data_IF_336399735343
#
_entry.id   IF_336399735343
#
_cell.length_a   1.000
_cell.length_b   1.000
_cell.length_c   1.000
_cell.angle_alpha   90.00
_cell.angle_beta   90.00
_cell.angle_gamma   90.00
#
_symmetry.space_group_name_H-M   'P 1'
#
loop_
_entity.id
_entity.type
_entity.pdbx_description
1 polymer ?
#
# COMPACT_ATOMS: atom_id res chain seq x y z
N UNK A 1 15.46 23.15 -0.65
CA UNK A 1 16.05 24.04 0.49
C UNK A 1 16.00 24.82 0.47
N UNK A 2 16.36 26.04 -0.23
CA UNK A 2 15.62 27.39 0.17
C UNK A 2 14.08 27.70 0.98
N UNK A 3 13.38 26.74 0.33
CA UNK A 3 11.69 26.87 0.24
C UNK A 3 11.50 27.59 -0.88
N UNK A 4 12.06 28.37 -1.42
CA UNK A 4 11.45 29.31 -2.57
C UNK A 4 10.66 28.61 -4.12
N UNK A 5 11.28 27.16 -4.17
CA UNK A 5 10.45 26.31 -5.54
C UNK A 5 9.77 25.19 -4.31
N UNK A 6 8.56 24.76 -5.38
CA UNK A 6 8.22 23.58 -4.79
C UNK A 6 8.69 22.91 -6.32
N UNK A 7 8.37 21.37 -6.28
CA UNK A 7 8.74 20.96 -7.50
C UNK A 7 7.76 19.22 -7.57
N UNK A 8 6.69 19.21 -8.41
CA UNK A 8 5.94 17.77 -7.92
C UNK A 8 6.15 17.45 -9.48
N UNK A 9 5.14 16.58 -9.44
CA UNK A 9 4.80 15.28 -10.20
C UNK A 9 3.67 15.38 -10.76
N UNK A 10 3.62 16.08 -12.23
CA UNK A 10 1.62 15.70 -12.91
C UNK A 10 1.64 14.61 -13.16
N UNK A 11 1.09 13.86 -12.67
CA UNK A 11 0.59 12.28 -13.33
C UNK A 11 -0.22 12.01 -14.02
N UNK A 12 -0.03 10.67 -14.88
CA UNK A 12 -1.28 10.27 -15.89
C UNK A 12 -2.33 10.34 -15.40
N UNK A 13 -2.89 9.35 -16.50
CA UNK A 13 -4.34 9.02 -15.89
C UNK A 13 -3.99 7.06 -15.43
N UNK A 14 -5.04 7.03 -15.04
CA UNK A 14 -5.34 5.31 -14.32
C UNK A 14 -6.65 4.91 -14.44
N UNK A 15 -6.91 4.04 -13.82
CA UNK A 15 -8.27 3.53 -13.65
C UNK A 15 -9.46 4.30 -12.96
N UNK A 16 -8.48 5.40 -12.56
CA UNK A 16 -9.25 6.59 -12.03
C UNK A 16 -9.42 8.18 -12.31
N UNK A 17 -8.71 7.80 -13.87
CA UNK A 17 -8.80 9.37 -14.08
C UNK A 17 -8.56 8.79 -15.54
N UNK A 18 -9.86 10.39 -16.53
CA UNK A 18 -9.51 9.73 -17.76
C UNK A 18 -8.76 10.13 -18.60
N UNK A 19 -8.40 9.55 -19.88
CA UNK A 19 -7.02 10.39 -20.92
C UNK A 19 -6.84 11.92 -20.47
N UNK A 20 -8.28 12.68 -20.97
CA UNK A 20 -8.21 13.91 -20.86
C UNK A 20 -7.78 14.97 -19.60
N UNK A 21 -7.95 14.58 -18.53
CA UNK A 21 -6.72 14.59 -17.35
C UNK A 21 -5.23 14.34 -17.43
N UNK A 22 -5.16 13.41 -18.05
CA UNK A 22 -3.54 12.96 -18.07
C UNK A 22 -2.65 13.69 -18.82
N UNK A 23 -3.37 14.73 -19.81
CA UNK A 23 -1.99 15.60 -21.03
C UNK A 23 -0.85 16.28 -20.40
N UNK A 24 -0.32 16.02 -20.75
CA UNK A 24 1.30 17.02 -20.25
C UNK A 24 1.85 16.11 -18.81
N UNK A 25 1.21 15.05 -18.68
CA UNK A 25 2.82 14.47 -17.92
C UNK A 25 3.73 15.09 -18.06
N UNK A 26 4.73 14.67 -16.43
CA UNK A 26 6.05 14.95 -15.95
C UNK A 26 6.31 15.74 -14.84
N UNK A 27 7.58 16.57 -14.37
CA UNK A 27 7.83 17.21 -13.37
C UNK A 27 7.59 18.67 -13.50
N UNK A 28 6.77 19.50 -12.98
CA UNK A 28 7.03 20.81 -12.89
C UNK A 28 7.46 21.38 -11.30
N UNK A 29 7.75 22.68 -12.14
CA UNK A 29 7.77 23.52 -10.80
C UNK A 29 7.39 24.69 -11.16
N UNK A 30 7.05 24.93 -9.47
CA UNK A 30 6.25 26.50 -9.28
C UNK A 30 6.55 27.16 -8.33
N UNK A 31 6.56 28.31 -8.14
CA UNK A 31 7.42 29.59 -6.78
C UNK A 31 6.68 28.65 -5.58
N UNK A 32 7.20 28.90 -4.11
CA UNK A 32 6.16 28.44 -3.28
C UNK A 32 5.10 29.34 -3.02
N UNK A 33 5.52 30.98 -3.05
CA UNK A 33 4.15 32.15 -3.20
C UNK A 33 3.28 31.88 -4.25
N UNK A 34 3.20 30.60 -4.87
CA UNK A 34 2.18 30.47 -6.23
C UNK A 34 2.66 30.77 -7.52
N UNK A 35 1.64 30.69 -8.52
CA UNK A 35 2.13 31.36 -9.67
C UNK A 35 1.86 29.98 -10.68
N UNK A 36 2.44 30.35 -12.05
CA UNK A 36 2.56 29.23 -13.12
C UNK A 36 3.30 28.43 -13.18
N UNK A 37 3.02 27.23 -13.06
CA UNK A 37 3.76 26.33 -13.12
C UNK A 37 4.73 25.78 -14.74
N UNK A 38 5.77 25.53 -14.44
CA UNK A 38 6.40 25.72 -15.79
C UNK A 38 7.01 23.57 -15.66
N UNK A 39 6.98 23.37 -17.02
CA UNK A 39 7.91 22.14 -17.04
C UNK A 39 8.95 21.78 -16.84
N UNK A 40 9.81 20.95 -16.27
CA UNK A 40 11.44 20.78 -15.61
C UNK A 40 11.47 19.45 -16.82
N UNK A 41 10.64 18.29 -16.67
CA UNK A 41 11.39 17.25 -17.74
C UNK A 41 9.68 16.08 -17.27
N UNK A 42 9.91 15.94 -19.14
CA UNK A 42 8.10 15.31 -19.25
C UNK A 42 8.06 13.47 -18.59
N UNK A 43 9.49 13.52 -18.05
CA UNK A 43 9.48 12.07 -17.51
C UNK A 43 9.82 11.64 -16.31
N UNK A 44 9.61 11.12 -15.03
CA UNK A 44 10.26 11.20 -13.79
C UNK A 44 9.18 10.51 -12.82
N UNK A 45 9.56 10.18 -11.71
CA UNK A 45 8.92 9.80 -10.82
C UNK A 45 9.67 10.28 -9.14
N UNK A 46 8.67 10.86 -8.45
CA UNK A 46 9.62 10.66 -6.57
C UNK A 46 10.62 11.93 -7.11
N UNK A 47 10.37 13.17 -7.09
CA UNK A 47 11.57 14.50 -7.31
C UNK A 47 11.75 14.36 -5.85
N UNK A 48 13.06 15.43 -5.70
CA UNK A 48 13.21 15.91 -4.75
C UNK A 48 14.36 16.36 -3.91
N UNK A 49 15.14 17.33 -3.64
CA UNK A 49 15.95 18.08 -3.54
C UNK A 49 17.08 17.33 -2.83
N UNK A 50 18.82 17.66 -3.29
CA UNK A 50 19.85 17.78 -2.48
C UNK A 50 20.26 18.75 -2.51
N UNK A 51 21.97 18.51 -2.10
CA UNK A 51 22.33 19.97 -1.28
C UNK A 51 22.39 21.58 -2.62
N UNK A 52 22.28 20.80 -3.87
CA UNK A 52 22.13 22.05 -4.96
C UNK A 52 20.31 22.74 -4.92
N UNK A 53 19.66 24.19 -4.47
CA UNK A 53 18.64 24.44 -4.78
C UNK A 53 17.90 24.56 -6.42
N UNK A 54 19.02 24.58 -7.38
CA UNK A 54 18.70 24.80 -8.47
C UNK A 54 18.71 23.50 -9.75
N UNK A 55 18.40 22.12 -8.29
CA UNK A 55 18.39 21.02 -9.25
C UNK A 55 17.92 20.01 -8.68
N UNK A 56 16.89 18.87 -8.96
CA UNK A 56 16.13 18.44 -8.68
C UNK A 56 16.58 17.00 -9.05
N UNK A 57 16.87 16.06 -8.05
CA UNK A 57 16.72 14.60 -8.05
C UNK A 57 15.32 14.02 -8.15
N UNK A 58 15.36 12.48 -9.19
CA UNK A 58 14.16 12.18 -9.58
C UNK A 58 14.08 10.67 -10.12
N UNK A 59 13.80 9.60 -10.41
CA UNK A 59 13.77 8.32 -10.31
C UNK A 59 12.76 8.38 -12.19
N UNK A 60 13.64 7.57 -12.96
CA UNK A 60 12.99 6.95 -14.21
C UNK A 60 13.36 5.29 -14.11
N UNK A 61 11.94 4.67 -15.26
CA UNK A 61 12.07 3.35 -15.29
C UNK A 61 12.61 3.69 -17.10
N UNK A 62 13.58 2.32 -16.62
CA UNK A 62 13.79 2.45 -18.35
C UNK A 62 13.99 0.79 -18.39
N UNK A 63 12.97 0.28 -19.17
CA UNK A 63 12.60 -1.06 -18.92
C UNK A 63 12.29 -1.85 -17.48
N UNK A 64 13.26 -2.50 -17.34
CA UNK A 64 13.06 -3.44 -16.01
C UNK A 64 13.60 -2.18 -15.25
N UNK A 65 14.70 -1.67 -15.37
CA UNK A 65 15.66 -0.80 -14.39
C UNK A 65 14.66 0.30 -14.15
N UNK A 66 15.28 0.64 -12.77
CA UNK A 66 14.97 2.37 -12.49
C UNK A 66 16.52 2.59 -12.08
N UNK A 67 16.36 4.17 -12.53
CA UNK A 67 17.53 4.89 -12.43
C UNK A 67 17.76 5.80 -11.58
N UNK A 68 18.39 6.58 -10.77
CA UNK A 68 18.41 8.02 -9.88
C UNK A 68 19.42 8.58 -11.22
N UNK A 69 18.23 10.23 -11.36
CA UNK A 69 19.19 10.87 -12.23
C UNK A 69 18.85 12.43 -11.60
N UNK A 70 19.42 13.47 -12.02
CA UNK A 70 19.48 14.92 -11.34
C UNK A 70 18.99 15.89 -12.70
N UNK A 71 18.04 16.73 -12.97
CA UNK A 71 18.51 17.69 -14.08
C UNK A 71 18.28 18.87 -12.98
N UNK A 72 18.87 20.37 -13.80
CA UNK A 72 18.84 21.42 -13.58
C UNK A 72 17.04 22.05 -13.79
N UNK A 73 16.58 23.17 -12.69
CA UNK A 73 15.28 23.63 -12.61
C UNK A 73 15.04 24.18 -14.06
N UNK A 74 16.05 24.09 -14.75
CA UNK A 74 15.90 25.15 -15.76
C UNK A 74 15.65 24.37 -17.35
N UNK A 75 15.25 22.97 -16.63
CA UNK A 75 15.28 21.46 -17.43
C UNK A 75 16.60 21.09 -18.56
N UNK A 76 17.64 21.64 -18.08
CA UNK A 76 18.83 21.43 -18.52
C UNK A 76 19.71 20.34 -17.87
N UNK A 77 21.14 20.35 -18.52
CA UNK A 77 21.77 19.48 -17.70
C UNK A 77 21.35 18.27 -17.02
N UNK A 78 20.94 17.19 -17.66
CA UNK A 78 20.65 15.98 -16.88
C UNK A 78 21.61 14.99 -16.83
N UNK A 79 21.88 14.44 -15.71
CA UNK A 79 22.75 13.71 -15.51
C UNK A 79 22.19 12.24 -14.83
N UNK A 80 22.88 10.97 -15.21
CA UNK A 80 22.56 9.66 -14.58
C UNK A 80 23.28 9.72 -13.71
N UNK A 81 22.80 9.21 -11.89
CA UNK A 81 23.81 8.72 -11.48
C UNK A 81 23.78 7.39 -10.85
N UNK A 82 22.63 6.63 -10.55
CA UNK A 82 22.50 4.85 -10.32
C UNK A 82 21.30 4.78 -11.14
N UNK A 83 22.05 3.28 -10.98
CA UNK A 83 20.88 2.21 -11.97
C UNK A 83 20.66 0.76 -10.79
N UNK A 84 19.23 0.41 -10.95
CA UNK A 84 19.34 -0.48 -9.76
C UNK A 84 17.85 -1.75 -10.66
N UNK A 85 17.94 -2.80 -10.73
CA UNK A 85 17.01 -3.87 -11.38
C UNK A 85 16.10 -3.64 -10.26
N UNK A 86 16.43 -3.64 -8.71
CA UNK A 86 15.32 -4.64 -7.49
C UNK A 86 15.10 -3.22 -7.05
N UNK A 87 16.12 -2.13 -7.11
CA UNK A 87 15.75 -1.03 -6.02
C UNK A 87 14.01 -0.24 -6.30
N UNK A 88 13.37 0.02 -5.71
CA UNK A 88 11.92 0.68 -5.51
C UNK A 88 11.93 2.09 -5.29
N UNK A 89 13.24 2.99 -4.56
CA UNK A 89 12.96 4.13 -3.93
C UNK A 89 14.54 4.57 -4.02
N UNK A 90 15.01 5.59 -4.24
CA UNK A 90 15.99 6.49 -3.95
C UNK A 90 16.00 8.05 -3.32
N UNK A 91 16.99 8.32 -2.69
CA UNK A 91 16.47 9.42 -1.96
C UNK A 91 17.98 10.04 -1.85
N UNK A 92 18.08 11.14 -2.48
CA UNK A 92 19.48 11.59 -1.68
C UNK A 92 19.25 12.21 -0.58
N UNK A 93 20.58 12.27 0.07
CA UNK A 93 21.17 13.53 1.05
C UNK A 93 21.02 15.18 1.40
N UNK A 94 20.76 15.42 2.07
CA UNK A 94 20.47 17.22 1.55
C UNK A 94 22.01 17.76 1.56
N UNK A 95 22.90 16.59 2.09
CA UNK A 95 24.16 17.24 1.68
C UNK A 95 24.85 16.41 0.92
N UNK A 96 24.22 15.69 -0.10
CA UNK A 96 25.06 15.33 -1.44
C UNK A 96 25.22 14.55 -0.82
N UNK A 97 25.92 13.92 0.12
CA UNK A 97 26.75 12.63 0.44
C UNK A 97 26.30 11.41 0.52
N UNK A 98 25.06 11.16 0.78
CA UNK A 98 24.72 9.86 0.88
C UNK A 98 23.73 9.63 -0.26
N UNK A 99 23.16 8.55 -0.18
CA UNK A 99 21.89 7.69 -1.34
C UNK A 99 21.35 6.68 -0.20
N UNK A 100 20.05 6.99 0.17
CA UNK A 100 19.34 6.19 0.34
C UNK A 100 18.57 5.37 -0.32
N UNK A 101 18.41 4.23 -0.73
CA UNK A 101 17.71 2.81 -1.34
C UNK A 101 16.52 2.17 -0.66
N UNK A 102 15.84 1.29 -1.18
CA UNK A 102 15.24 0.40 -0.82
C UNK A 102 15.17 -0.40 -1.35
N UNK A 103 15.37 -1.82 -1.21
CA UNK A 103 15.28 -2.92 -2.46
C UNK A 103 14.90 -4.19 -1.47
N UNK A 104 14.13 -5.28 -1.83
CA UNK A 104 13.91 -6.10 -0.99
C UNK A 104 12.69 -5.97 -0.34
N UNK A 105 12.82 -5.00 -0.05
CA UNK A 105 11.77 -4.11 1.00
C UNK A 105 12.69 -3.42 2.06
N UNK A 106 13.69 -3.64 1.98
CA UNK A 106 14.42 -3.04 3.21
C UNK A 106 15.08 -1.31 2.23
N UNK A 107 15.95 -1.17 3.71
CA UNK A 107 16.23 0.12 3.27
C UNK A 107 17.48 -0.26 3.82
N UNK A 108 18.82 0.66 2.86
CA UNK A 108 19.71 1.03 2.48
C UNK A 108 20.59 2.23 2.83
N UNK A 109 21.60 2.51 3.05
CA UNK A 109 22.49 3.80 2.67
C UNK A 109 23.69 3.53 2.00
N UNK A 110 24.14 4.15 1.02
CA UNK A 110 25.38 4.12 0.35
C UNK A 110 26.11 5.56 0.14
N UNK A 111 27.09 5.25 -0.04
CA UNK A 111 27.83 6.83 -0.66
C UNK A 111 27.44 7.42 -1.48
N UNK A 112 27.07 8.27 -1.83
CA UNK A 112 26.91 8.88 -3.51
C UNK A 112 27.67 9.58 -4.07
N UNK A 113 28.49 8.44 -5.33
CA UNK A 113 29.62 9.44 -5.87
C UNK A 113 29.28 9.87 -6.92
N UNK A 114 29.74 10.68 -7.27
CA UNK A 114 30.06 11.52 -8.82
C UNK A 114 31.17 11.01 -9.71
N UNK A 115 30.48 9.81 -10.60
CA UNK A 115 31.40 9.39 -11.52
C UNK A 115 31.22 9.44 -12.64
N UNK A 116 30.58 10.75 -12.95
CA UNK A 116 30.23 11.10 -14.66
C UNK A 116 29.14 9.98 -15.45
N UNK A 117 29.39 8.95 -14.76
CA UNK A 117 28.53 7.51 -15.19
C UNK A 117 27.86 6.64 -14.43
N UNK A 118 26.60 6.50 -15.30
CA UNK A 118 25.45 5.64 -14.57
C UNK A 118 26.24 4.59 -13.82
N UNK A 119 26.02 4.30 -12.40
CA UNK A 119 26.66 3.01 -11.73
C UNK A 119 25.77 2.04 -11.30
N UNK A 120 25.71 1.31 -10.87
CA UNK A 120 24.81 -0.12 -10.77
C UNK A 120 25.15 -0.05 -9.07
N UNK A 121 23.95 -0.11 -8.34
CA UNK A 121 23.73 0.55 -7.03
C UNK A 121 22.51 -0.81 -6.65
N UNK A 122 23.30 -1.55 -5.63
CA UNK A 122 22.45 -2.88 -4.66
C UNK A 122 22.74 -3.09 -3.21
N UNK A 123 22.33 -4.00 -2.46
CA UNK A 123 23.32 -4.36 -1.45
C UNK A 123 24.04 -5.19 -1.58
N UNK A 124 24.30 -5.49 -2.43
CA UNK A 124 25.76 -5.81 -3.30
C UNK A 124 27.25 -5.14 -3.71
N UNK A 125 26.72 -3.95 -3.70
CA UNK A 125 27.46 -2.97 -4.38
C UNK A 125 28.66 -2.58 -3.75
N UNK A 126 29.81 -2.95 -4.49
CA UNK A 126 31.56 -3.08 -3.66
C UNK A 126 32.56 -1.73 -4.02
N UNK A 127 31.71 -0.99 -5.02
CA UNK A 127 32.51 -0.03 -5.38
C UNK A 127 33.00 0.89 -4.36
N UNK A 128 31.77 1.31 -3.48
CA UNK A 128 31.74 2.07 -2.71
C UNK A 128 30.74 1.20 -1.06
N UNK A 129 31.07 2.07 -0.11
CA UNK A 129 30.46 1.60 1.17
C UNK A 129 28.76 1.49 0.72
N UNK A 130 28.45 0.48 0.77
CA UNK A 130 26.56 0.37 1.58
C UNK A 130 26.49 -0.96 2.45
N UNK A 131 25.38 0.04 3.49
CA UNK A 131 25.04 -0.47 4.56
C UNK A 131 23.34 -0.45 4.58
N UNK A 132 23.01 -1.79 4.63
CA UNK A 132 21.43 -2.14 5.58
C UNK A 132 21.12 -1.45 6.71
N UNK A 133 19.60 -0.94 6.99
CA UNK A 133 19.95 0.59 7.94
C UNK A 133 18.34 -0.18 8.52
N UNK A 134 17.62 -0.74 8.06
CA UNK A 134 16.28 -1.65 8.49
C UNK A 134 16.64 -3.10 8.45
N UNK A 135 16.05 -3.33 9.92
CA UNK A 135 16.03 -4.44 9.73
C UNK A 135 14.62 -5.33 9.58
N UNK A 136 13.24 -4.95 9.36
CA UNK A 136 12.40 -5.08 8.86
C UNK A 136 12.07 -4.60 7.28
N UNK A 137 10.94 -4.12 7.04
CA UNK A 137 10.68 -3.46 5.64
C UNK A 137 11.28 -1.99 6.28
N UNK A 138 11.44 -1.35 5.35
CA UNK A 138 11.25 0.17 5.11
C UNK A 138 10.85 1.43 4.29
N UNK A 139 9.64 1.66 4.89
CA UNK A 139 8.76 2.67 3.45
C UNK A 139 8.69 4.17 3.78
N UNK A 140 8.87 4.66 2.84
CA UNK A 140 8.97 6.49 2.86
C UNK A 140 10.11 6.63 3.16
N UNK A 141 10.98 6.79 2.50
CA UNK A 141 12.91 6.87 3.00
C UNK A 141 12.86 8.46 3.06
N UNK A 142 13.55 9.05 4.22
CA UNK A 142 13.32 10.25 4.09
C UNK A 142 14.97 10.84 5.06
N UNK A 143 15.55 11.43 4.72
CA UNK A 143 16.44 12.26 5.62
C UNK A 143 16.17 13.23 6.61
N UNK A 144 16.87 13.27 7.59
CA UNK A 144 17.03 14.23 9.00
C UNK A 144 17.35 15.41 7.68
N UNK A 145 17.51 16.82 7.97
CA UNK A 145 17.86 17.84 7.49
C UNK A 145 19.38 18.35 7.55
N UNK A 146 19.86 17.63 8.57
CA UNK A 146 21.59 17.69 8.81
C UNK A 146 22.15 16.84 8.20
N UNK A 147 21.49 15.94 7.69
CA UNK A 147 21.80 14.50 6.35
C UNK A 147 22.54 13.09 7.67
N UNK A 148 22.10 13.75 9.37
CA UNK A 148 22.67 12.68 9.89
C UNK A 148 21.95 11.19 10.32
N UNK A 149 20.32 11.36 9.96
CA UNK A 149 19.86 10.53 9.97
C UNK A 149 19.08 10.06 8.65
N UNK A 150 18.84 8.45 8.53
CA UNK A 150 17.77 8.23 7.75
C UNK A 150 16.54 7.47 8.24
N UNK A 151 15.34 8.02 7.88
CA UNK A 151 13.97 8.13 8.74
C UNK A 151 13.26 7.00 7.54
N UNK A 152 12.54 5.65 8.09
CA UNK A 152 11.88 5.28 7.53
C UNK A 152 10.29 4.64 8.68
N UNK A 153 9.40 4.31 7.41
CA UNK A 153 8.03 3.95 8.77
C UNK A 153 7.94 2.07 8.15
N UNK A 154 7.52 1.76 9.14
CA UNK A 154 6.27 0.27 8.90
C UNK A 154 5.27 0.10 9.38
N UNK A 155 4.23 0.53 8.76
CA UNK A 155 3.07 0.55 9.79
C UNK A 155 3.12 1.78 10.14
N UNK A 156 1.94 1.82 11.48
CA UNK A 156 2.12 2.71 12.64
C UNK A 156 3.33 3.20 13.07
N UNK A 157 4.65 2.45 12.70
CA UNK A 157 5.84 2.72 13.30
C UNK A 157 7.10 3.92 12.66
N UNK A 158 7.62 4.89 13.16
CA UNK A 158 8.68 5.55 12.80
C UNK A 158 10.14 4.99 12.83
N UNK A 159 10.94 4.72 12.13
CA UNK A 159 12.22 3.96 12.49
C UNK A 159 13.04 5.05 11.73
N UNK A 160 14.41 5.04 12.77
CA UNK A 160 15.65 6.09 12.25
C UNK A 160 16.90 5.26 12.50
N UNK A 161 18.34 5.42 11.79
CA UNK A 161 19.30 5.49 11.77
C UNK A 161 20.34 6.32 11.68
N UNK A 162 21.11 6.65 12.64
CA UNK A 162 22.54 7.26 11.99
C UNK A 162 22.99 6.79 11.42
N UNK A 163 23.56 7.76 10.07
CA UNK A 163 24.61 7.48 9.45
C UNK A 163 26.02 7.10 10.13
N UNK A 164 26.52 7.57 10.92
CA UNK A 164 27.60 7.72 11.78
C UNK A 164 27.26 5.80 12.47
N UNK A 165 26.70 4.91 13.25
CA UNK A 165 26.13 3.97 13.59
C UNK A 165 26.11 2.93 12.17
N UNK A 166 25.75 2.98 11.15
CA UNK A 166 25.87 2.81 9.84
C UNK A 166 27.30 2.16 9.17
N UNK A 167 28.57 2.96 9.66
CA UNK A 167 29.65 2.08 8.79
C UNK A 167 30.59 2.58 9.47
N UNK A 168 31.32 0.91 9.93
CA UNK A 168 32.31 0.76 11.24
C UNK A 168 33.65 2.18 10.81
N UNK A 169 34.24 2.65 9.98
CA UNK A 169 35.11 3.83 9.38
C UNK A 169 34.43 5.16 10.00
N UNK A 170 32.77 5.30 10.08
CA UNK A 170 32.61 6.65 10.44
C UNK A 170 32.27 6.61 12.47
N UNK A 171 31.62 5.48 12.85
CA UNK A 171 31.93 5.37 13.87
C UNK A 171 32.71 5.03 15.21
N UNK A 172 34.18 4.85 14.12
CA UNK A 172 35.50 4.70 14.58
C UNK A 172 35.07 2.97 15.88
N UNK A 173 34.46 2.31 15.32
CA UNK A 173 34.22 0.85 16.15
C UNK A 173 34.39 -0.01 15.66
N UNK A 174 35.02 -1.24 16.57
CA UNK A 174 34.87 -2.81 15.63
C UNK A 174 33.62 -3.45 15.40
N UNK A 175 32.04 -2.70 16.21
CA UNK A 175 31.30 -3.54 15.87
C UNK A 175 30.29 -2.39 16.03
N UNK A 176 29.05 -2.02 15.17
CA UNK A 176 27.69 -1.62 15.12
C UNK A 176 26.85 -1.98 15.94
N UNK A 177 25.81 -0.57 16.54
CA UNK A 177 24.51 -0.82 16.66
C UNK A 177 23.68 -1.96 16.13
N UNK A 178 23.13 -2.70 16.81
CA UNK A 178 22.36 -3.66 15.72
C UNK A 178 20.99 -3.38 15.24
N UNK A 179 20.64 -3.94 14.33
CA UNK A 179 19.23 -2.73 13.50
C UNK A 179 18.13 -2.97 14.21
N UNK A 180 17.32 -1.29 14.24
CA UNK A 180 16.35 -1.04 15.44
C UNK A 180 15.20 -2.29 14.98
N UNK A 181 15.07 -2.68 16.00
CA UNK A 181 13.88 -4.03 15.61
C UNK A 181 12.27 -3.11 16.19
N UNK A 182 12.01 -1.99 17.19
CA UNK A 182 11.05 -1.21 17.18
C UNK A 182 11.32 0.26 16.78
N UNK A 183 10.44 0.79 16.27
CA UNK A 183 10.34 2.63 15.80
C UNK A 183 9.75 2.66 17.41
N UNK A 184 9.15 4.17 16.74
CA UNK A 184 7.98 4.92 17.36
C UNK A 184 6.84 5.32 16.67
N UNK A 185 5.96 4.87 17.80
CA UNK A 185 4.49 4.86 17.48
C UNK A 185 4.30 6.46 16.76
N UNK A 186 3.65 6.46 15.94
CA UNK A 186 3.19 7.77 14.79
C UNK A 186 1.99 7.17 14.98
N UNK A 187 0.93 6.17 15.14
CA UNK A 187 -0.35 5.77 14.86
C UNK A 187 -1.33 6.92 15.93
N UNK A 188 -2.45 6.71 15.51
CA UNK A 188 -3.73 7.75 15.68
C UNK A 188 -4.66 6.82 15.59
N UNK A 189 -5.66 7.31 16.84
CA UNK A 189 -7.00 6.93 16.72
C UNK A 189 -7.94 8.23 16.33
N UNK A 190 -8.56 7.74 15.32
CA UNK A 190 -10.03 8.74 15.19
C UNK A 190 -11.22 8.65 15.34
N UNK A 191 -12.33 9.54 15.84
CA UNK A 191 -13.96 8.67 15.69
C UNK A 191 -13.93 8.46 13.93
N UNK A 192 -15.06 7.41 14.36
CA UNK A 192 -15.28 6.83 12.82
C UNK A 192 -16.58 8.02 12.77
N UNK A 193 -16.93 8.13 11.73
CA UNK A 193 -18.05 9.45 10.98
C UNK A 193 -19.59 8.02 10.92
N UNK A 194 -19.73 7.70 12.16
CA UNK A 194 -21.24 6.92 12.00
C UNK A 194 -22.05 7.74 12.19
N UNK A 195 -23.25 7.66 10.95
CA UNK A 195 -24.93 8.43 10.95
C UNK A 195 -25.33 7.88 12.69
N UNK A 196 -25.28 8.90 13.45
CA UNK A 196 -26.50 8.91 14.54
C UNK A 196 -28.31 8.86 13.99
N UNK A 197 -28.23 7.91 13.00
CA UNK A 197 -30.16 8.03 13.19
C UNK A 197 -30.26 6.39 12.79
N UNK A 198 -31.63 6.39 12.98
CA UNK A 198 -32.40 5.44 13.35
C UNK A 198 -33.09 5.26 11.42
N UNK A 199 -32.84 4.08 10.78
CA UNK A 199 -33.85 3.48 9.31
C UNK A 199 -34.53 2.77 10.09
N UNK A 200 -35.70 2.06 9.63
CA UNK A 200 -36.74 1.20 9.54
C UNK A 200 -36.94 1.00 7.89
N UNK A 201 -36.96 -0.32 7.41
CA UNK A 201 -37.20 -1.05 6.24
C UNK A 201 -38.18 -1.54 6.50
N UNK A 202 -39.81 -1.44 5.53
CA UNK A 202 -41.00 -1.94 6.37
C UNK A 202 -41.72 -2.58 4.87
N UNK A 203 -41.82 -3.70 5.13
CA UNK A 203 -43.21 -4.02 4.06
C UNK A 203 -42.47 -4.87 2.75
N UNK A 204 -41.47 -5.11 2.81
CA UNK A 204 -40.18 -5.84 2.01
C UNK A 204 -40.39 -7.43 2.10
N UNK A 205 -39.89 -8.73 1.53
CA UNK A 205 -39.67 -9.53 1.81
C UNK A 205 -37.48 -9.20 2.26
N UNK A 206 -37.84 -10.56 3.19
CA UNK A 206 -36.36 -10.29 3.96
C UNK A 206 -35.97 -11.72 4.07
N UNK A 207 -34.59 -11.73 2.92
CA UNK A 207 -33.84 -12.68 3.61
C UNK A 207 -32.52 -12.51 4.10
N UNK A 208 -32.76 -13.16 5.26
CA UNK A 208 -32.23 -13.56 6.67
C UNK A 208 -30.79 -13.87 6.06
N UNK A 209 -30.47 -14.60 5.54
CA UNK A 209 -29.08 -15.92 5.46
C UNK A 209 -28.85 -16.35 6.53
N UNK A 210 -29.85 -16.89 7.55
CA UNK A 210 -30.29 -17.69 9.00
C UNK A 210 -30.85 -18.68 8.93
N UNK A 211 -29.49 -19.66 7.80
CA UNK A 211 -30.69 -20.70 7.42
C UNK A 211 -31.18 -20.48 5.86
N UNK A 212 -32.42 -21.16 6.07
CA UNK A 212 -33.52 -20.99 4.37
C UNK A 212 -34.44 -20.00 5.54
N UNK A 213 -34.35 -19.47 5.94
CA UNK A 213 -35.31 -18.63 6.94
C UNK A 213 -35.50 -17.39 6.08
N UNK A 214 -36.99 -17.06 5.57
CA UNK A 214 -36.94 -15.37 4.52
C UNK A 214 -38.77 -15.45 5.52
N UNK A 215 -38.74 -14.46 5.43
CA UNK A 215 -40.09 -13.22 6.12
C UNK A 215 -40.73 -13.04 4.85
N UNK A 216 -42.00 -13.02 5.00
CA UNK A 216 -42.42 -12.32 3.78
C UNK A 216 -42.37 -10.83 3.09
N UNK A 217 -43.00 -10.14 4.57
CA UNK A 217 -43.34 -8.91 5.47
C UNK A 217 -42.68 -9.04 6.25
N UNK A 218 -41.60 -8.20 5.87
CA UNK A 218 -40.42 -8.06 6.91
C UNK A 218 -40.20 -6.71 7.17
N UNK A 219 -39.74 -6.29 8.44
CA UNK A 219 -38.96 -5.05 8.78
C UNK A 219 -37.72 -5.42 9.50
N UNK A 220 -36.55 -4.62 8.75
CA UNK A 220 -35.13 -4.42 9.47
C UNK A 220 -34.82 -3.14 9.98
N UNK A 221 -34.97 -3.00 11.29
CA UNK A 221 -34.21 -1.85 11.48
C UNK A 221 -32.53 -1.25 11.95
N UNK A 222 -32.62 -0.20 11.41
CA UNK A 222 -30.66 0.05 11.19
C UNK A 222 -30.61 0.77 12.73
N UNK A 223 -29.88 1.05 13.29
CA UNK A 223 -29.50 1.89 14.07
C UNK A 223 -28.01 2.47 14.37
N UNK A 224 -27.70 3.84 13.80
CA UNK A 224 -26.37 4.14 13.81
C UNK A 224 -25.27 2.46 13.18
N UNK A 225 -25.53 2.92 11.77
CA UNK A 225 -24.97 1.48 10.51
C UNK A 225 -25.30 0.50 11.34
N UNK A 226 -25.90 0.17 12.17
CA UNK A 226 -25.95 -1.33 12.84
C UNK A 226 -27.77 -2.11 12.70
N UNK A 227 -27.66 -3.45 12.29
CA UNK A 227 -29.22 -3.40 12.18
C UNK A 227 -29.54 -3.97 13.27
N UNK A 228 -30.34 -3.56 14.28
CA UNK A 228 -30.74 -4.16 15.69
C UNK A 228 -31.91 -4.57 15.55
N UNK A 229 -33.29 -4.71 14.90
CA UNK A 229 -34.04 -5.85 14.71
C UNK A 229 -33.98 -6.20 13.30
N UNK A 230 -34.59 -7.16 13.44
CA UNK A 230 -35.08 -8.25 11.91
C UNK A 230 -36.37 -8.79 11.98
N UNK A 231 -37.20 -8.96 11.93
CA UNK A 231 -38.44 -9.50 11.87
C UNK A 231 -39.58 -9.20 11.13
N UNK A 232 -40.54 -10.18 11.22
CA UNK A 232 -42.02 -9.72 10.70
C UNK A 232 -43.05 -8.57 10.98
N UNK A 233 -43.19 -7.85 9.92
CA UNK A 233 -43.34 -6.48 10.07
C UNK A 233 -45.04 -6.30 11.59
N UNK A 234 -46.06 -7.36 12.00
CA UNK A 234 -46.65 -7.77 12.43
C UNK A 234 -46.28 -7.66 14.29
N UNK A 235 -45.13 -8.02 14.37
CA UNK A 235 -44.35 -8.46 15.85
C UNK A 235 -43.10 -7.80 16.06
N UNK A 236 -42.26 -6.98 14.98
CA UNK A 236 -41.01 -5.97 14.85
C UNK A 236 -41.36 -4.70 15.68
N UNK A 237 -41.14 -4.34 16.61
CA UNK A 237 -41.20 -2.90 16.74
C UNK A 237 -40.47 -2.53 15.80
N UNK A 238 -41.16 -1.23 15.36
CA UNK A 238 -40.44 -0.11 14.91
C UNK A 238 -40.37 0.96 15.83
N UNK A 239 -39.10 1.75 15.62
CA UNK A 239 -38.84 3.31 16.97
C UNK A 239 -40.05 4.49 15.79
N UNK A 240 -40.66 4.65 17.00
CA UNK A 240 -41.41 6.50 16.15
C UNK A 240 -40.50 7.17 15.73
N UNK A 241 -39.22 7.65 16.43
CA UNK A 241 -38.01 8.19 15.57
C UNK A 241 -37.46 7.29 14.57
N UNK A 242 -37.89 6.55 13.89
CA UNK A 242 -36.97 6.10 12.95
C UNK A 242 -37.29 6.35 11.49
N UNK A 243 -36.76 6.65 10.34
CA UNK A 243 -36.59 7.01 8.73
C UNK A 243 -37.90 5.98 8.24
N UNK A 244 -38.98 5.93 8.27
CA UNK A 244 -39.73 4.51 7.33
C UNK A 244 -38.85 4.86 6.26
N UNK A 245 -38.88 3.83 5.05
CA UNK A 245 -38.19 4.05 3.58
C UNK A 245 -39.66 1.99 3.41
N UNK A 246 -40.27 2.59 2.80
CA UNK A 246 -41.43 1.44 2.44
C UNK A 246 -40.94 0.63 1.18
N UNK A 247 -40.33 -0.42 1.19
CA UNK A 247 -40.04 -1.69 0.38
C UNK A 247 -40.61 -2.59 0.12
N UNK A 248 -41.81 -2.33 0.16
CA UNK A 248 -42.85 -3.11 -0.51
C UNK A 248 -42.91 -3.52 -1.94
N UNK A 249 -43.01 -4.90 -2.15
CA UNK A 249 -42.66 -5.48 -3.37
C UNK A 249 -41.05 -5.76 -3.71
N UNK A 250 -40.54 -5.45 -2.98
CA UNK A 250 -38.98 -5.39 -2.93
C UNK A 250 -38.05 -6.29 -1.84
N UNK A 251 -37.31 -6.96 -2.52
CA UNK A 251 -36.50 -7.67 -1.41
C UNK A 251 -35.22 -7.48 -0.56
N UNK A 252 -35.02 -7.40 0.28
CA UNK A 252 -34.02 -6.85 1.03
C UNK A 252 -33.38 -8.12 1.60
N UNK A 253 -31.88 -7.65 1.44
CA UNK A 253 -30.66 -9.05 1.63
C UNK A 253 -29.60 -8.43 2.23
N UNK A 254 -28.57 -8.97 2.72
CA UNK A 254 -27.57 -8.88 2.80
C UNK A 254 -26.68 -8.06 1.59
N UNK A 255 -26.12 -7.17 1.71
CA UNK A 255 -25.46 -6.99 0.16
C UNK A 255 -24.10 -7.70 0.19
N UNK A 256 -23.49 -8.05 -0.94
CA UNK A 256 -22.64 -9.07 -1.88
C UNK A 256 -21.32 -8.67 -0.93
N UNK A 257 -20.77 -10.11 -1.09
CA UNK A 257 -19.53 -9.73 -0.69
C UNK A 257 -18.63 -10.34 -1.57
N UNK A 258 -17.79 -9.70 -2.41
CA UNK A 258 -16.64 -10.11 -3.36
C UNK A 258 -15.72 -10.20 -2.93
N UNK A 259 -15.28 -11.85 -2.50
CA UNK A 259 -14.08 -12.27 -2.21
C UNK A 259 -12.80 -12.23 -2.87
N UNK A 260 -13.33 -11.74 -3.96
CA UNK A 260 -12.11 -11.73 -5.19
C UNK A 260 -12.07 -10.50 -5.89
N UNK A 261 -12.17 -9.45 -5.82
CA UNK A 261 -12.17 -8.21 -6.33
C UNK A 261 -10.91 -7.44 -6.48
N UNK A 262 -10.98 -6.84 -7.71
CA UNK A 262 -9.66 -5.96 -8.65
C UNK A 262 -10.48 -4.98 -8.69
N UNK A 263 -9.63 -4.23 -8.57
CA UNK A 263 -9.82 -2.61 -8.47
C UNK A 263 -8.71 -1.73 -8.15
N UNK A 264 -9.03 -0.51 -8.49
CA UNK A 264 -7.90 0.58 -7.96
C UNK A 264 -8.64 1.17 -6.50
N UNK A 265 -7.58 1.37 -5.57
CA UNK A 265 -8.35 1.89 -4.51
C UNK A 265 -7.32 3.43 -4.79
N UNK A 266 -6.07 4.00 -5.62
CA UNK A 266 -5.84 4.88 -5.57
C UNK A 266 -4.85 5.16 -6.47
N UNK A 267 -4.11 6.23 -6.62
CA UNK A 267 -3.20 5.96 -7.80
C UNK A 267 -1.85 7.13 -7.14
N UNK A 268 -0.80 6.76 -7.64
CA UNK A 268 0.43 7.12 -6.94
C UNK A 268 0.91 7.90 -5.73
N UNK A 269 0.08 6.72 -5.04
CA UNK A 269 0.39 7.01 -3.28
C UNK A 269 -0.97 7.92 -2.76
N UNK A 270 -1.96 8.41 -3.62
CA UNK A 270 -3.12 9.37 -3.55
C UNK A 270 -4.46 8.12 -3.32
N UNK A 271 -5.16 8.59 -2.18
CA UNK A 271 -6.18 8.11 -2.13
C UNK A 271 -7.56 8.89 -2.76
N UNK A 272 -8.18 8.44 -3.53
CA UNK A 272 -9.24 9.74 -3.82
C UNK A 272 -10.55 9.89 -2.72
N UNK A 273 -10.67 10.85 -2.43
CA UNK A 273 -12.03 10.42 -1.46
C UNK A 273 -13.53 10.87 -1.95
N UNK A 274 -13.30 10.31 -3.46
CA UNK A 274 -14.61 9.85 -4.57
C UNK A 274 -14.16 9.07 -5.83
N UNK A 275 -14.11 7.78 -5.61
CA UNK A 275 -13.58 6.75 -6.39
C UNK A 275 -15.01 5.73 -6.85
N UNK A 276 -14.63 6.21 -8.32
CA UNK A 276 -16.04 5.67 -8.91
C UNK A 276 -15.94 4.01 -9.02
N UNK A 277 -15.19 3.55 -8.79
CA UNK A 277 -14.31 2.14 -8.59
C UNK A 277 -16.01 1.70 -7.71
N UNK A 278 -15.26 2.08 -6.56
CA UNK A 278 -15.69 1.59 -5.11
C UNK A 278 -17.03 2.02 -4.96
N UNK A 279 -18.31 3.55 -5.68
CA UNK A 279 -19.24 3.80 -6.19
C UNK A 279 -20.23 2.73 -7.23
N UNK A 280 -19.56 2.26 -8.11
CA UNK A 280 -20.00 1.16 -8.70
C UNK A 280 -20.21 -0.05 -8.10
N UNK A 281 -19.03 -0.74 -7.07
CA UNK A 281 -19.16 -1.55 -6.63
C UNK A 281 -20.66 -1.76 -5.65
N UNK A 282 -20.58 -0.53 -4.92
CA UNK A 282 -21.93 -0.26 -4.02
C UNK A 282 -23.30 -0.44 -5.11
N UNK A 283 -23.11 0.10 -6.01
CA UNK A 283 -24.47 0.44 -7.24
C UNK A 283 -24.29 -0.63 -7.86
N UNK A 284 -23.74 -2.11 -7.79
CA UNK A 284 -24.22 -3.25 -7.83
C UNK A 284 -24.59 -4.37 -6.45
N UNK A 285 -24.41 -3.44 -5.51
CA UNK A 285 -24.59 -3.97 -4.30
C UNK A 285 -23.75 -4.68 -3.93
N UNK A 286 -22.86 -4.88 -4.17
CA UNK A 286 -21.22 -5.25 -3.57
C UNK A 286 -20.83 -4.46 -2.30
N UNK A 287 -20.92 -4.70 -0.81
CA UNK A 287 -20.90 -3.67 0.35
C UNK A 287 -19.83 -4.24 1.23
N UNK A 288 -19.06 -5.22 0.33
CA UNK A 288 -17.94 -5.70 1.15
C UNK A 288 -16.53 -6.31 -0.25
N UNK A 289 -15.72 -6.08 -0.13
CA UNK A 289 -14.57 -6.57 -1.08
C UNK A 289 -13.25 -6.99 -0.34
N UNK A 290 -12.67 -7.98 -0.66
CA UNK A 290 -11.95 -8.50 -0.30
C UNK A 290 -10.74 -8.60 -2.03
N UNK A 291 -9.67 -7.91 -1.71
CA UNK A 291 -8.64 -7.70 -2.75
C UNK A 291 -7.42 -8.73 -2.52
N UNK A 292 -7.15 -9.85 -3.06
CA UNK A 292 -5.79 -10.77 -3.24
C UNK A 292 -4.66 -10.05 -3.64
N UNK A 293 -4.71 -8.64 -4.27
CA UNK A 293 -3.05 -8.77 -4.70
C UNK A 293 -3.38 -6.98 -5.25
N UNK A 294 -2.78 -6.45 -4.05
CA UNK A 294 -2.66 -4.51 -4.51
C UNK A 294 -1.29 -4.39 -3.67
N UNK A 295 -1.15 -2.96 -3.92
CA UNK A 295 -0.14 -2.03 -3.74
C UNK A 295 -0.81 -1.52 -1.93
N UNK A 296 0.28 -2.60 -1.26
CA UNK A 296 0.08 -2.37 0.20
C UNK A 296 -0.75 -1.36 0.65
N UNK A 297 0.48 0.11 0.75
CA UNK A 297 0.24 1.23 1.23
C UNK A 297 -1.08 2.00 0.91
N UNK A 298 -1.56 2.04 -0.42
CA UNK A 298 -2.46 2.18 -0.89
C UNK A 298 -4.36 1.65 -0.43
N UNK A 299 -3.87 0.56 -0.12
CA UNK A 299 -5.24 -0.23 0.03
C UNK A 299 -5.45 -0.09 1.42
N UNK A 300 -4.82 -0.26 2.55
CA UNK A 300 -4.59 -0.29 3.65
C UNK A 300 -5.10 1.12 4.19
N UNK A 301 -4.39 2.17 3.26
CA UNK A 301 -5.19 3.57 3.62
C UNK A 301 -6.59 4.14 3.16
N UNK A 302 -6.88 2.94 2.19
CA UNK A 302 -8.16 3.27 1.51
C UNK A 302 -9.19 2.67 2.77
N UNK A 303 -8.49 1.55 3.57
CA UNK A 303 -9.21 1.01 4.24
C UNK A 303 -9.82 1.33 5.41
N UNK A 304 -8.39 1.58 5.95
CA UNK A 304 -8.42 3.14 6.91
C UNK A 304 -9.71 3.96 6.83
N UNK A 305 -9.54 4.70 5.75
CA UNK A 305 -10.62 6.16 5.20
C UNK A 305 -11.82 5.27 5.39
N UNK A 306 -11.88 4.57 4.71
CA UNK A 306 -13.32 4.23 4.93
C UNK A 306 -14.04 3.49 5.73
N UNK A 307 -13.46 3.07 7.01
CA UNK A 307 -13.57 2.18 8.18
C UNK A 307 -14.05 3.49 8.78
N UNK A 308 -13.23 5.12 9.16
CA UNK A 308 -13.76 5.95 9.65
C UNK A 308 -14.32 7.03 9.32
N UNK A 309 -14.76 6.44 7.81
CA UNK A 309 -16.33 6.92 6.95
C UNK A 309 -15.73 8.24 6.43
N UNK A 310 -14.73 8.97 5.66
CA UNK A 310 -14.16 9.81 5.31
C UNK A 310 -13.97 9.84 3.71
N UNK A 311 -14.24 8.38 3.07
CA UNK A 311 -14.68 7.81 2.06
C UNK A 311 -15.76 6.81 1.91
N UNK A 312 -16.43 7.09 0.85
CA UNK A 312 -17.66 6.12 0.50
C UNK A 312 -17.26 4.73 -0.49
N UNK A 313 -17.00 3.81 0.15
CA UNK A 313 -16.63 2.36 -0.26
C UNK A 313 -17.54 1.45 0.44
N UNK A 314 -17.08 0.19 -0.52
CA UNK A 314 -17.94 -1.24 0.47
C UNK A 314 -16.79 -1.62 1.55
N UNK A 315 -16.77 -1.77 2.67
CA UNK A 315 -15.83 -2.44 3.29
C UNK A 315 -14.57 -3.15 2.96
N UNK A 316 -13.46 -2.81 3.17
CA UNK A 316 -12.22 -3.17 2.12
C UNK A 316 -11.53 -3.83 3.03
N UNK A 317 -11.09 -4.98 2.40
CA UNK A 317 -9.65 -6.11 3.34
C UNK A 317 -9.23 -6.35 1.67
N UNK A 318 -8.11 -6.72 1.94
CA UNK A 318 -6.63 -7.29 1.37
C UNK A 318 -5.52 -8.55 1.22
N UNK A 319 -5.11 -8.65 0.97
CA UNK A 319 -3.63 -9.52 1.19
C UNK A 319 -3.03 -8.19 1.04
N UNK A 320 -2.73 -7.06 0.56
CA UNK A 320 -1.87 -6.20 0.08
C UNK A 320 -0.65 -7.10 -0.85
N UNK A 321 0.60 -6.71 -0.57
CA UNK A 321 1.43 -7.31 -1.93
C UNK A 321 1.71 -8.97 -1.88
N UNK A 322 1.39 -9.24 -3.13
CA UNK A 322 1.43 -10.83 -2.93
C UNK A 322 2.83 -11.61 -2.55
N UNK A 323 2.80 -12.52 -2.19
CA UNK A 323 4.05 -13.46 -1.61
C UNK A 323 4.65 -14.74 -3.29
N UNK A 324 5.39 -13.99 -3.86
CA UNK A 324 5.66 -15.26 -4.54
C UNK A 324 7.23 -15.51 -5.39
N UNK A 325 7.75 -16.89 -5.02
CA UNK A 325 9.26 -17.00 -5.08
C UNK A 325 10.10 -17.32 -6.76
N UNK A 326 9.43 -16.11 -7.47
CA UNK A 326 10.00 -15.59 -8.49
C UNK A 326 10.16 -13.90 -8.12
N UNK A 327 11.43 -13.22 -9.08
CA UNK A 327 11.54 -11.54 -8.23
C UNK A 327 10.28 -11.27 -8.88
N UNK A 328 10.74 -9.59 -8.87
CA UNK A 328 9.90 -8.50 -9.24
C UNK A 328 9.41 -7.78 -7.78
N UNK A 329 9.75 -6.41 -8.44
CA UNK A 329 9.51 -5.37 -7.21
C UNK A 329 7.96 -5.01 -6.72
N UNK A 330 7.22 -5.46 -6.82
CA UNK A 330 5.86 -5.29 -6.76
C UNK A 330 5.49 -6.89 -5.96
N UNK A 331 6.41 -8.04 -5.54
CA UNK A 331 6.19 -9.01 -4.91
C UNK A 331 7.10 -9.30 -4.18
N UNK A 332 6.91 -9.97 -2.91
CA UNK A 332 7.58 -10.37 -2.15
C UNK A 332 8.07 -11.67 -2.50
N UNK A 333 9.02 -12.12 -2.63
CA UNK A 333 9.84 -13.28 -2.67
C UNK A 333 10.41 -14.09 -1.68
N UNK A 334 9.99 -15.78 -1.56
CA UNK A 334 10.08 -16.38 -0.81
C UNK A 334 10.85 -17.49 -1.36
N UNK A 335 12.03 -17.54 -0.59
CA UNK A 335 13.28 -18.64 -0.73
C UNK A 335 13.69 -19.32 0.61
N UNK A 336 12.91 -18.91 1.82
CA UNK A 336 12.77 -19.61 3.15
C UNK A 336 11.68 -19.23 3.90
N UNK A 337 11.91 -19.91 5.31
CA UNK A 337 10.98 -19.50 6.08
C UNK A 337 10.91 -18.30 6.77
N UNK A 338 12.35 -17.87 7.03
CA UNK A 338 12.74 -16.38 7.36
C UNK A 338 11.99 -15.22 6.40
N UNK A 339 12.14 -15.52 5.46
CA UNK A 339 11.62 -14.60 3.70
C UNK A 339 9.87 -14.16 4.12
N UNK A 340 9.62 -15.45 4.38
CA UNK A 340 8.42 -15.73 4.34
C UNK A 340 7.39 -14.92 6.12
N UNK A 341 8.20 -15.38 7.21
CA UNK A 341 8.18 -14.72 8.43
C UNK A 341 8.22 -13.22 8.19
N UNK A 342 9.66 -12.64 7.39
CA UNK A 342 9.93 -11.49 7.12
C UNK A 342 8.64 -10.48 6.81
N UNK A 343 8.12 -11.24 5.36
CA UNK A 343 6.61 -10.68 4.53
C UNK A 343 5.39 -10.58 5.28
N UNK A 344 5.17 -11.77 5.88
CA UNK A 344 4.24 -11.89 6.29
C UNK A 344 3.65 -10.51 8.02
N UNK A 345 5.38 -10.24 8.56
CA UNK A 345 5.42 -9.34 9.77
C UNK A 345 4.78 -8.19 9.19
N UNK A 346 5.73 -7.95 7.95
CA UNK A 346 5.48 -6.70 7.43
C UNK A 346 4.10 -6.03 7.15
N UNK A 347 3.07 -7.69 6.23
CA UNK A 347 2.02 -7.09 5.72
C UNK A 347 1.05 -7.16 7.35
N UNK A 348 1.21 -7.40 8.25
CA UNK A 348 0.34 -7.50 9.63
C UNK A 348 0.71 -6.44 10.16
N UNK A 349 1.71 -5.44 10.21
CA UNK A 349 1.68 -4.56 10.56
C UNK A 349 1.28 -3.67 10.43
N UNK A 350 1.06 -3.66 8.39
CA UNK A 350 -0.06 -2.07 8.25
C UNK A 350 -1.99 -2.82 8.42
N UNK A 351 -1.77 -4.13 9.32
CA UNK A 351 -3.13 -4.44 9.19
C UNK A 351 -3.89 -5.38 8.32
N UNK A 352 -3.11 -6.46 7.57
CA UNK A 352 -3.33 -7.54 6.72
C UNK A 352 -3.37 -8.61 8.14
N UNK A 353 -4.86 -9.34 7.57
CA UNK A 353 -4.81 -10.51 8.38
C UNK A 353 -5.31 -11.92 7.35
N UNK A 354 -4.97 -11.79 6.02
CA UNK A 354 -4.74 -12.66 5.25
C UNK A 354 -3.23 -12.36 3.99
N UNK A 355 -2.82 -13.30 3.65
CA UNK A 355 -1.69 -13.22 2.48
C UNK A 355 -2.06 -13.71 1.01
N UNK A 356 -1.76 -13.16 0.09
CA UNK A 356 -1.88 -13.95 -0.92
C UNK A 356 -0.43 -14.48 -1.46
N UNK A 357 -0.67 -16.37 -1.89
CA UNK A 357 0.24 -17.02 -1.90
C UNK A 357 0.27 -17.29 -3.59
N UNK A 358 0.98 -16.76 -4.05
CA UNK A 358 0.66 -16.60 -5.84
C UNK A 358 1.08 -17.84 -6.17
N UNK A 359 1.21 -18.13 -7.62
CA UNK A 359 1.63 -18.94 -8.05
C UNK A 359 3.11 -19.69 -7.79
N UNK A 360 3.51 -19.96 -6.35
CA UNK A 360 4.71 -20.83 -6.13
C UNK A 360 5.43 -21.62 -7.02
N UNK A 361 6.86 -21.16 -7.84
CA UNK A 361 7.37 -21.96 -8.35
C UNK A 361 7.51 -23.84 -7.71
N UNK A 362 7.99 -23.79 -6.29
CA UNK A 362 8.10 -24.34 -5.34
C UNK A 362 7.01 -25.10 -4.51
N UNK A 363 6.51 -26.41 -4.63
CA UNK A 363 5.43 -26.50 -3.20
C UNK A 363 5.97 -26.28 -1.99
N UNK A 364 7.30 -26.17 -1.67
CA UNK A 364 8.00 -26.30 -0.20
C UNK A 364 7.45 -24.25 -0.06
N UNK A 365 8.07 -23.21 -0.87
CA UNK A 365 7.45 -21.73 -0.75
C UNK A 365 6.03 -21.42 -0.09
N UNK A 366 5.30 -22.32 -0.86
CA UNK A 366 3.55 -22.12 -0.11
C UNK A 366 3.65 -22.71 1.17
N UNK A 367 4.02 -23.94 1.44
CA UNK A 367 4.26 -24.54 2.77
C UNK A 367 5.36 -23.45 4.04
N UNK A 368 5.95 -22.88 3.71
CA UNK A 368 6.66 -22.02 4.02
C UNK A 368 5.59 -20.65 4.75
N UNK A 369 4.95 -20.25 3.10
CA UNK A 369 4.04 -19.24 3.45
C UNK A 369 2.95 -19.37 4.47
N UNK A 370 2.31 -21.15 4.77
CA UNK A 370 1.44 -21.76 5.43
C UNK A 370 1.80 -21.65 6.77
N UNK A 371 3.29 -21.98 6.86
CA UNK A 371 3.85 -21.97 8.21
C UNK A 371 3.99 -20.74 9.23
N UNK A 372 4.61 -19.64 8.46
CA UNK A 372 4.65 -18.36 8.89
C UNK A 372 3.32 -17.96 9.27
N UNK A 373 2.18 -18.00 8.13
CA UNK A 373 1.01 -17.98 8.69
C UNK A 373 0.20 -18.20 9.78
N UNK A 374 0.14 -19.39 10.39
CA UNK A 374 0.41 -20.19 11.56
C UNK A 374 0.79 -19.17 12.52
N UNK A 375 1.75 -19.30 12.32
CA UNK A 375 2.67 -18.42 14.05
C UNK A 375 2.38 -17.13 13.95
N UNK A 376 1.49 -16.78 12.91
CA UNK A 376 0.85 -14.85 12.91
C UNK A 376 -0.59 -14.42 13.16
N UNK A 377 -1.01 -16.07 12.68
CA UNK A 377 -2.85 -15.98 13.20
C UNK A 377 -2.96 -15.17 11.75
N UNK A 378 -2.70 -15.52 10.30
CA UNK A 378 -3.30 -14.78 9.60
C UNK A 378 -3.41 -16.26 8.74
N UNK A 379 -4.70 -15.91 7.71
CA UNK A 379 -4.83 -16.62 6.60
C UNK A 379 -4.28 -16.34 5.11
N UNK A 380 -4.36 -18.00 4.30
CA UNK A 380 -3.62 -18.08 3.56
C UNK A 380 -4.45 -17.89 2.07
N UNK A 381 -4.66 -17.31 1.13
CA UNK A 381 -5.22 -17.15 0.30
C UNK A 381 -4.03 -17.23 -0.91
N UNK A 382 -4.57 -18.85 -1.62
CA UNK A 382 -3.35 -19.30 -2.76
C UNK A 382 -4.14 -19.09 -4.27
N UNK A 383 -2.98 -18.78 -5.09
CA UNK A 383 -3.21 -18.92 -6.40
C UNK A 383 -3.64 -20.27 -6.89
N UNK A 384 -4.81 -20.43 -7.00
CA UNK A 384 -5.35 -22.22 -7.38
C UNK A 384 -5.01 -21.38 -9.00
N UNK A 385 -5.66 -22.96 -9.51
CA UNK A 385 -5.41 -23.49 -11.26
C UNK A 385 -6.41 -24.17 -11.70
N UNK A 386 -6.64 -24.50 -12.60
CA UNK A 386 -7.25 -25.76 -13.46
C UNK A 386 -7.09 -26.81 -13.41
N UNK A 387 -5.68 -27.27 -12.47
CA UNK A 387 -5.25 -28.48 -12.39
C UNK A 387 -5.81 -29.03 -10.43
N UNK A 388 -6.75 -30.14 -11.12
CA UNK A 388 -7.00 -30.48 -9.42
C UNK A 388 -6.24 -31.04 -8.80
N UNK A 389 -5.36 -31.37 -8.97
CA UNK A 389 -4.05 -31.84 -8.05
C UNK A 389 -3.23 -30.97 -7.41
N UNK A 390 -3.26 -29.80 -8.16
CA UNK A 390 -2.45 -28.63 -8.05
C UNK A 390 -3.18 -28.22 -6.64
N UNK A 391 -4.74 -27.92 -6.86
CA UNK A 391 -5.44 -27.12 -5.89
C UNK A 391 -5.77 -28.30 -4.76
N UNK A 392 -5.57 -29.76 -4.78
CA UNK A 392 -5.87 -30.43 -3.76
C UNK A 392 -4.44 -30.31 -3.19
N UNK A 393 -3.04 -30.39 -3.06
CA UNK A 393 -2.16 -29.81 -2.71
C UNK A 393 -1.83 -28.46 -2.05
N UNK A 394 -2.76 -27.61 -2.30
CA UNK A 394 -3.14 -26.21 -1.24
C UNK A 394 -4.13 -27.01 -0.21
N UNK A 395 -4.84 -27.49 -0.09
CA UNK A 395 -5.65 -28.00 0.63
C UNK A 395 -4.88 -28.75 1.62
N UNK A 396 -4.58 -29.96 1.12
CA UNK A 396 -3.41 -30.48 2.12
C UNK A 396 -2.19 -29.71 2.69
N UNK A 397 -1.92 -28.82 2.17
CA UNK A 397 -0.70 -27.83 3.05
C UNK A 397 -1.52 -27.30 3.83
N UNK A 398 -2.74 -27.08 3.88
CA UNK A 398 -3.12 -25.91 4.84
C UNK A 398 -3.61 -24.39 4.84
N UNK A 399 -3.90 -24.30 3.36
CA UNK A 399 -4.20 -22.73 3.00
C UNK A 399 -5.48 -22.61 3.47
N UNK A 400 -6.24 -21.71 3.62
CA UNK A 400 -7.23 -21.37 4.26
C UNK A 400 -8.60 -21.42 2.98
N UNK A 401 -7.94 -21.12 2.01
CA UNK A 401 -9.32 -21.45 0.54
C UNK A 401 -7.86 -21.65 -0.62
N UNK A 402 -9.04 -21.55 -1.71
CA UNK A 402 -8.23 -22.06 -3.02
C UNK A 402 -9.04 -21.16 -4.01
N UNK A 403 -8.37 -20.27 -4.72
CA UNK A 403 -8.88 -19.14 -5.94
C UNK A 403 -8.62 -20.01 -6.91
N UNK A 404 -9.62 -19.36 -8.31
CA UNK A 404 -9.63 -20.33 -8.93
C UNK A 404 -9.82 -21.72 -9.60
#
# INVERSE_FOLDING_TARGET
>A
PDGATIVYRKGGGGYLRSDLHSSNQGLYKVAAAGGVSTLVVKRGVRPHFGKAPDRVFFQKFEGETRSLSSIGLDGRDERAHFASKDATEFKVSPDGRWVAFREGFKAFIGAFVLSGQKVDLGPKTSAFPVAQVSKEAGEYLHWSGDSSKLHWALGPELFERSVKDSFKFLANAETLPELPATGRSIGFTADADIPKSKIALVGGRVVTMKGDTVIADGVVVVENNRIVAVGPRGSTRVPADAKVVNVAGKTVMPGIVDAHWHGAFGTDEVVPQRNWVMYASLGFGVTTVHDPSNDTSTVFAAAEMAKAGLITAPRIFSTGTILYGAGGDFRAEINSLDDARFHLKKLKAVGAWSVKSYNQPRREQRQQVVAAARELGMMVVPEGGSLYMHNMTMVADGNTGVEH
#
